data_IF_741400595904
#
_entry.id   IF_741400595904
#
_cell.length_a   1.000
_cell.length_b   1.000
_cell.length_c   1.000
_cell.angle_alpha   90.00
_cell.angle_beta   90.00
_cell.angle_gamma   90.00
#
_symmetry.space_group_name_H-M   'P 1'
#
loop_
_entity.id
_entity.type
_entity.pdbx_description
1 polymer ?
#
# COMPACT_ATOMS: atom_id res chain seq x y z
N UNK A 1 5.67 -6.82 5.48
CA UNK A 1 5.72 -7.00 6.84
C UNK A 1 4.80 -5.18 6.79
N UNK A 2 4.52 -4.09 6.17
CA UNK A 2 4.18 -3.21 6.35
C UNK A 2 2.27 -3.42 6.74
N UNK A 3 1.84 -4.42 6.02
CA UNK A 3 0.66 -4.73 5.85
C UNK A 3 0.00 -5.16 7.18
N UNK A 4 1.22 -5.90 8.29
CA UNK A 4 0.76 -6.36 9.52
C UNK A 4 0.94 -5.39 10.04
N UNK A 5 2.52 -4.82 9.96
CA UNK A 5 2.33 -3.64 11.38
C UNK A 5 1.19 -3.00 10.88
N UNK A 6 0.56 -2.75 10.11
CA UNK A 6 -0.89 -1.51 10.38
C UNK A 6 -2.04 -2.31 10.49
N UNK A 7 -2.02 -3.36 10.52
CA UNK A 7 -3.12 -4.54 10.93
C UNK A 7 -4.13 -3.96 9.60
N UNK A 8 -3.75 -4.07 8.07
CA UNK A 8 -4.39 -3.44 7.12
C UNK A 8 -5.86 -4.23 6.53
N UNK A 9 -5.68 -5.45 7.06
CA UNK A 9 -6.43 -6.52 6.67
C UNK A 9 -7.99 -6.47 7.47
N UNK A 10 -8.95 -6.89 7.32
CA UNK A 10 -10.33 -6.99 7.64
C UNK A 10 -10.65 -8.47 7.25
N UNK A 11 -11.37 -8.71 5.97
CA UNK A 11 -11.91 -9.52 5.59
C UNK A 11 -10.53 -10.46 5.08
N UNK A 12 -9.70 -9.37 4.63
CA UNK A 12 -8.63 -10.21 3.55
C UNK A 12 -8.79 -10.18 2.43
N UNK A 13 -10.12 -10.75 2.04
CA UNK A 13 -10.56 -10.67 0.32
C UNK A 13 -9.67 -9.33 -0.68
N UNK A 14 -9.33 -8.38 -0.98
CA UNK A 14 -8.81 -7.55 -1.45
C UNK A 14 -7.43 -6.90 -1.35
N UNK A 15 -6.97 -8.35 -0.21
CA UNK A 15 -5.63 -7.02 0.24
C UNK A 15 -4.48 -7.86 -1.05
N UNK A 16 -4.94 -9.10 -1.53
CA UNK A 16 -3.72 -9.59 -2.46
C UNK A 16 -3.61 -9.08 -3.93
N UNK A 17 -4.44 -8.15 -4.14
CA UNK A 17 -4.16 -7.02 -5.56
C UNK A 17 -3.92 -6.06 -4.81
N UNK A 18 -3.78 -5.54 -4.00
CA UNK A 18 -4.03 -4.15 -3.47
C UNK A 18 -2.29 -4.10 -2.63
N UNK A 19 -1.60 -5.45 -2.48
CA UNK A 19 -0.07 -5.15 -2.46
C UNK A 19 0.37 -5.98 -3.22
N UNK A 20 0.07 -6.82 -4.69
CA UNK A 20 0.76 -6.70 -5.58
C UNK A 20 0.95 -5.36 -6.28
N UNK A 21 -0.19 -4.08 -6.54
CA UNK A 21 -0.20 -2.96 -7.23
C UNK A 21 0.70 -1.82 -5.92
N UNK A 22 0.64 -1.95 -5.11
CA UNK A 22 1.50 -1.29 -4.07
C UNK A 22 3.31 -1.89 -4.50
N UNK A 23 3.35 -2.74 -4.66
CA UNK A 23 4.50 -3.11 -4.61
C UNK A 23 4.96 -2.36 -6.08
N UNK A 24 4.43 -2.84 -7.05
CA UNK A 24 4.46 -2.26 -8.66
C UNK A 24 4.59 -0.93 -8.77
N UNK A 25 3.76 -0.14 -7.81
CA UNK A 25 3.92 1.24 -7.79
C UNK A 25 4.84 1.95 -7.00
N UNK A 26 5.72 1.28 -5.95
CA UNK A 26 6.76 0.88 -5.40
C UNK A 26 8.10 1.13 -5.93
N UNK A 27 7.65 -0.22 -6.54
CA UNK A 27 8.85 -0.31 -8.16
C UNK A 27 9.54 0.76 -9.06
N UNK A 28 8.53 1.62 -9.29
CA UNK A 28 8.92 2.56 -10.55
C UNK A 28 8.80 3.92 -9.42
N UNK A 29 8.02 4.29 -8.38
CA UNK A 29 7.81 5.43 -7.83
C UNK A 29 8.71 5.18 -6.28
N UNK A 30 9.73 5.30 -5.68
CA UNK A 30 10.12 4.92 -4.12
C UNK A 30 9.68 6.28 -3.22
N UNK A 31 9.20 7.14 -3.74
CA UNK A 31 8.74 8.12 -2.89
C UNK A 31 6.92 9.09 -3.39
N UNK A 32 6.07 8.06 -3.79
CA UNK A 32 4.66 8.18 -4.30
C UNK A 32 4.20 9.30 -3.18
N UNK A 33 3.32 10.28 -3.69
CA UNK A 33 2.48 11.42 -3.09
C UNK A 33 1.57 10.57 -2.49
N UNK A 34 0.23 11.04 -1.55
CA UNK A 34 -0.50 10.29 -1.67
C UNK A 34 -1.78 10.15 -2.20
N UNK A 35 -2.21 11.28 -3.32
CA UNK A 35 -2.97 11.30 -4.66
C UNK A 35 -2.27 10.21 -5.30
N UNK A 36 -1.43 10.12 -5.87
CA UNK A 36 -0.31 8.74 -6.21
C UNK A 36 -1.22 7.52 -5.73
N UNK A 37 -0.89 7.48 -4.54
CA UNK A 37 -1.37 6.02 -4.17
C UNK A 37 -2.98 6.23 -4.05
N UNK A 38 -3.14 6.65 -3.60
CA UNK A 38 -4.96 6.45 -4.13
C UNK A 38 -5.51 6.55 -5.27
N UNK A 39 -4.67 7.40 -6.72
CA UNK A 39 -4.95 6.38 -8.15
C UNK A 39 -4.63 5.40 -8.56
N UNK A 40 -3.32 5.04 -7.83
CA UNK A 40 -2.88 3.32 -8.13
C UNK A 40 -3.82 2.63 -7.35
N UNK A 41 -4.44 2.65 -6.76
CA UNK A 41 -5.22 1.95 -6.25
C UNK A 41 -6.74 1.76 -6.40
N UNK A 42 -6.98 2.89 -7.13
CA UNK A 42 -8.98 3.16 -7.65
C UNK A 42 -9.35 1.73 -8.47
N UNK A 43 -8.98 0.95 -8.74
CA UNK A 43 -8.75 0.06 -9.02
C UNK A 43 -9.13 -1.73 -8.78
N UNK A 44 -9.13 -1.16 -7.12
CA UNK A 44 -8.41 -1.90 -6.22
C UNK A 44 -10.21 -1.59 -5.38
N UNK A 45 -11.00 -2.22 -4.87
CA UNK A 45 -11.90 -2.31 -4.55
C UNK A 45 -11.76 -3.24 -2.80
N UNK A 46 -12.03 -1.85 -2.05
CA UNK A 46 -12.33 -2.82 -0.38
C UNK A 46 -13.70 -2.32 0.09
N UNK A 47 -14.17 -3.82 0.12
CA UNK A 47 -15.65 -3.24 0.91
C UNK A 47 -15.74 -3.21 2.55
N UNK A 48 -14.44 -3.94 3.11
CA UNK A 48 -14.21 -3.55 4.55
C UNK A 48 -14.51 -1.97 5.23
N UNK A 49 -13.83 -1.28 4.06
CA UNK A 49 -13.00 0.68 4.37
C UNK A 49 -11.74 0.18 5.04
N UNK A 50 -10.86 -0.22 4.90
CA UNK A 50 -9.81 -0.13 5.39
C UNK A 50 -8.58 0.13 4.65
N UNK A 51 -8.94 1.05 3.27
CA UNK A 51 -8.03 2.09 2.54
C UNK A 51 -7.27 3.20 3.36
N UNK A 52 -7.92 3.62 4.45
CA UNK A 52 -6.79 4.45 5.12
C UNK A 52 -5.73 3.95 5.92
N UNK A 53 -5.68 2.37 5.81
CA UNK A 53 -4.62 1.81 6.39
C UNK A 53 -3.69 1.06 5.59
N UNK A 54 -4.67 1.11 4.39
CA UNK A 54 -4.24 0.44 3.39
C UNK A 54 -2.67 1.75 2.48
N UNK A 55 -3.29 2.95 2.84
CA UNK A 55 -2.53 4.04 2.51
C UNK A 55 -1.43 3.96 3.44
N UNK A 56 -1.57 4.05 4.61
CA UNK A 56 -0.44 3.98 5.86
C UNK A 56 0.70 3.27 5.41
N UNK A 57 -0.08 1.83 5.29
CA UNK A 57 0.90 1.10 4.84
C UNK A 57 2.13 0.56 3.72
N UNK A 58 1.23 1.73 2.84
CA UNK A 58 2.24 1.90 1.35
C UNK A 58 3.04 2.80 1.98
N UNK A 59 2.63 3.96 2.74
CA UNK A 59 3.76 5.13 2.92
C UNK A 59 4.97 4.75 3.61
N UNK A 60 4.77 3.34 4.75
CA UNK A 60 5.83 3.03 5.67
C UNK A 60 6.47 2.22 4.75
N UNK A 61 6.00 1.21 3.92
CA UNK A 61 6.78 0.46 2.96
C UNK A 61 8.21 0.81 1.96
N UNK A 62 7.43 2.68 1.49
CA UNK A 62 7.87 3.13 0.68
C UNK A 62 9.25 4.41 1.47
N UNK A 63 9.01 4.03 3.00
CA UNK A 63 9.95 4.86 3.47
C UNK A 63 11.11 3.50 3.73
N UNK A 64 10.59 2.48 4.48
CA UNK A 64 11.26 1.33 4.78
C UNK A 64 12.29 0.80 3.23
N UNK A 65 11.48 0.92 2.02
CA UNK A 65 11.99 0.92 0.66
C UNK A 65 13.48 1.63 0.81
N UNK A 66 13.23 2.81 0.90
CA UNK A 66 14.43 3.79 0.72
C UNK A 66 15.24 3.94 1.74
N UNK A 67 14.75 3.36 3.25
CA UNK A 67 16.22 3.08 3.98
C UNK A 67 16.85 1.84 3.68
N UNK A 68 16.30 0.76 3.25
CA UNK A 68 17.24 -0.21 2.76
C UNK A 68 17.97 -0.50 1.55
N UNK A 69 18.20 0.48 0.61
CA UNK A 69 18.53 1.55 -0.60
C UNK A 69 19.97 2.08 -0.64
N UNK A 70 19.66 3.11 0.88
CA UNK A 70 21.12 3.46 1.08
C UNK A 70 22.21 2.73 2.28
#
# INVERSE_FOLDING_TARGET
QAWIDVQVPHCGYCQNGMMIQAADLLSSNKNPSEDEIRTAMNGHLCRCGTYPRILTAIQQAAAAMRKAGA
#
